data_IF_149437441245
#
_entry.id   IF_149437441245
#
_cell.length_a   1.000
_cell.length_b   1.000
_cell.length_c   1.000
_cell.angle_alpha   90.00
_cell.angle_beta   90.00
_cell.angle_gamma   90.00
#
_symmetry.space_group_name_H-M   'P 1'
#
loop_
_entity.id
_entity.type
_entity.pdbx_description
1 polymer ?
#
# COMPACT_ATOMS: atom_id res chain seq x y z
N UNK A 1 -3.96 42.71 -50.71
CA UNK A 1 -4.74 42.90 -50.73
C UNK A 1 -5.91 41.82 -51.05
N UNK A 2 -5.96 40.84 -50.34
CA UNK A 2 -6.51 40.93 -48.62
C UNK A 2 -6.00 39.34 -48.25
N UNK A 3 -5.49 39.44 -47.30
CA UNK A 3 -4.89 39.09 -45.60
C UNK A 3 -5.39 37.95 -44.95
N UNK A 4 -5.03 37.23 -43.84
CA UNK A 4 -4.35 36.18 -43.35
C UNK A 4 -5.29 35.25 -43.11
N UNK A 5 -5.06 33.91 -42.91
CA UNK A 5 -5.92 32.42 -42.15
C UNK A 5 -6.07 33.18 -40.31
N UNK A 6 -7.15 33.56 -40.24
CA UNK A 6 -7.33 33.65 -38.78
C UNK A 6 -7.10 32.46 -37.75
N UNK A 7 -5.81 32.60 -37.36
CA UNK A 7 -5.56 31.16 -35.64
C UNK A 7 -7.30 31.36 -35.02
N UNK A 8 -7.85 30.01 -34.88
CA UNK A 8 -8.29 30.38 -33.47
C UNK A 8 -8.39 28.94 -32.99
N UNK A 9 -7.02 28.50 -32.40
CA UNK A 9 -6.87 27.57 -31.18
C UNK A 9 -7.94 27.47 -29.99
N UNK A 10 -8.72 26.48 -29.79
CA UNK A 10 -9.48 26.49 -28.83
C UNK A 10 -8.91 26.18 -27.47
N UNK A 11 -9.74 26.72 -26.46
CA UNK A 11 -9.08 26.76 -25.12
C UNK A 11 -9.31 25.68 -24.74
N UNK A 12 -7.62 25.39 -23.89
CA UNK A 12 -7.59 23.94 -23.57
C UNK A 12 -7.90 23.75 -22.14
N UNK A 13 -8.87 22.74 -22.16
CA UNK A 13 -9.98 22.82 -20.80
C UNK A 13 -9.09 22.85 -19.52
N UNK A 14 -8.75 23.71 -18.73
CA UNK A 14 -7.84 23.14 -17.31
C UNK A 14 -8.72 22.86 -16.58
N UNK A 15 -8.11 21.93 -16.53
CA UNK A 15 -8.03 20.71 -15.33
C UNK A 15 -8.35 21.18 -13.90
N UNK A 16 -9.20 21.11 -13.35
CA UNK A 16 -9.67 21.55 -11.71
C UNK A 16 -8.94 20.70 -11.00
N UNK A 17 -7.89 21.98 -10.28
CA UNK A 17 -6.86 21.00 -9.19
C UNK A 17 -7.70 20.79 -8.31
N UNK A 18 -7.56 19.24 -7.94
CA UNK A 18 -8.49 18.63 -6.95
C UNK A 18 -7.62 19.41 -5.42
N UNK A 19 -8.56 19.49 -4.88
CA UNK A 19 -8.05 19.30 -3.45
C UNK A 19 -7.54 18.47 -2.52
N UNK A 20 -5.77 19.20 -2.82
CA UNK A 20 -4.92 18.31 -2.28
C UNK A 20 -5.16 17.79 -0.62
N UNK A 21 -5.93 17.00 -0.79
CA UNK A 21 -5.68 16.18 0.66
C UNK A 21 -4.96 16.15 1.14
N UNK A 22 -4.51 16.57 2.42
CA UNK A 22 -3.37 16.95 3.19
C UNK A 22 -3.43 15.06 3.43
N UNK A 23 -2.69 13.90 3.40
CA UNK A 23 -2.27 12.81 3.72
C UNK A 23 -2.38 12.78 5.36
N UNK A 24 -3.58 11.99 6.18
CA UNK A 24 -3.80 11.53 7.03
C UNK A 24 -1.83 10.84 7.80
N UNK A 25 -1.41 11.37 8.90
CA UNK A 25 -0.32 10.39 9.01
C UNK A 25 -0.69 8.65 9.41
N UNK A 26 0.30 8.04 8.68
CA UNK A 26 -0.23 6.52 8.48
C UNK A 26 -0.61 6.15 10.40
N UNK A 27 -1.65 5.49 10.29
CA UNK A 27 -1.90 5.04 11.45
C UNK A 27 -0.07 4.08 12.30
N UNK A 28 -0.54 4.51 13.25
CA UNK A 28 0.28 3.34 14.48
C UNK A 28 0.44 2.06 14.13
N UNK A 29 1.31 1.28 14.75
CA UNK A 29 1.07 -0.21 15.29
C UNK A 29 -0.03 -0.44 15.70
N UNK A 30 -0.58 -1.98 15.65
CA UNK A 30 -1.58 -2.72 16.51
C UNK A 30 -0.75 -2.51 17.96
N UNK A 31 -1.90 -2.35 19.23
CA UNK A 31 -1.37 -2.49 20.79
C UNK A 31 -1.15 -3.84 21.10
N UNK A 32 -1.64 -4.93 20.11
CA UNK A 32 -1.62 -6.41 20.05
C UNK A 32 -1.25 -7.20 18.92
N UNK A 33 -0.01 -8.06 19.13
CA UNK A 33 0.66 -8.65 18.13
C UNK A 33 1.01 -7.48 16.95
N UNK A 34 2.22 -6.84 17.34
CA UNK A 34 2.05 -5.82 16.33
C UNK A 34 2.23 -6.12 14.95
N UNK A 35 3.13 -7.82 14.66
CA UNK A 35 3.80 -8.08 14.17
C UNK A 35 2.75 -9.17 12.97
N UNK A 36 2.83 -9.26 11.81
CA UNK A 36 2.08 -10.03 11.27
C UNK A 36 3.70 -11.10 10.13
N UNK A 37 3.42 -12.46 10.11
CA UNK A 37 3.94 -13.23 9.07
C UNK A 37 3.35 -13.12 7.80
N UNK A 38 2.96 -13.01 6.22
CA UNK A 38 2.41 -13.00 5.22
C UNK A 38 3.15 -13.48 3.98
N UNK A 39 2.56 -14.43 3.63
CA UNK A 39 2.88 -15.03 2.37
C UNK A 39 2.17 -14.16 0.87
N UNK A 40 3.37 -13.68 0.35
CA UNK A 40 2.77 -12.82 -0.42
C UNK A 40 2.56 -13.62 -1.74
N UNK A 41 1.47 -13.28 -2.46
CA UNK A 41 1.01 -14.06 -3.97
C UNK A 41 1.88 -13.32 -5.12
N UNK A 42 3.05 -14.28 -5.44
CA UNK A 42 3.57 -14.08 -6.65
C UNK A 42 4.43 -15.54 -7.18
N UNK A 43 4.29 -15.15 -8.47
CA UNK A 43 5.16 -16.33 -9.40
C UNK A 43 6.39 -16.58 -9.26
N UNK A 44 6.98 -16.43 -8.32
CA UNK A 44 8.26 -16.33 -8.19
C UNK A 44 8.88 -17.76 -7.63
N UNK A 45 9.81 -18.39 -8.46
CA UNK A 45 10.19 -20.17 -8.32
C UNK A 45 11.00 -19.48 -6.89
N UNK A 46 11.33 -20.32 -5.87
CA UNK A 46 11.32 -20.21 -4.29
C UNK A 46 11.38 -19.04 -3.48
N UNK A 47 10.30 -18.34 -3.46
CA UNK A 47 9.60 -17.54 -2.72
C UNK A 47 8.68 -18.56 -1.58
N UNK A 48 9.40 -19.28 -1.28
CA UNK A 48 8.37 -20.28 -0.56
C UNK A 48 8.41 -19.82 1.31
N UNK A 49 9.11 -18.35 1.86
CA UNK A 49 9.07 -17.86 3.13
C UNK A 49 7.82 -16.74 3.07
N UNK A 50 7.35 -17.03 4.60
CA UNK A 50 6.67 -15.12 5.07
C UNK A 50 7.68 -14.22 5.28
N UNK A 51 7.15 -13.25 4.78
CA UNK A 51 8.11 -12.01 5.32
C UNK A 51 7.44 -11.21 6.67
N UNK A 52 7.89 -10.79 7.40
CA UNK A 52 7.08 -10.22 8.37
C UNK A 52 6.73 -8.57 7.86
N UNK A 53 5.34 -8.22 8.34
CA UNK A 53 5.50 -6.45 7.91
C UNK A 53 4.21 -6.13 9.66
N UNK A 54 4.08 -4.78 9.74
CA UNK A 54 3.44 -4.47 10.94
C UNK A 54 2.19 -4.13 10.77
N UNK A 55 1.57 -4.60 11.56
CA UNK A 55 -0.08 -4.42 11.21
C UNK A 55 -0.31 -3.17 12.33
N UNK A 56 -1.07 -2.36 11.38
CA UNK A 56 -1.74 -1.02 11.42
C UNK A 56 -3.06 -0.92 12.97
N UNK A 57 -2.94 -0.28 13.64
CA UNK A 57 -3.88 -0.51 14.42
C UNK A 57 -5.58 -0.16 13.85
N UNK A 58 -5.86 0.20 12.68
CA UNK A 58 -6.84 -0.12 12.04
C UNK A 58 -7.48 -1.35 11.23
N UNK A 59 -6.53 -2.11 11.13
CA UNK A 59 -6.62 -3.60 10.92
C UNK A 59 -6.35 -4.55 12.09
N UNK A 60 -5.77 -4.33 13.52
CA UNK A 60 -6.01 -5.11 14.48
C UNK A 60 -6.70 -6.03 14.31
N UNK A 61 -8.19 -5.98 14.23
CA UNK A 61 -9.04 -6.94 14.31
C UNK A 61 -9.10 -7.76 13.02
N UNK A 62 -9.08 -7.71 11.53
CA UNK A 62 -8.93 -8.04 10.91
C UNK A 62 -7.70 -8.77 10.45
N UNK A 63 -6.70 -8.29 10.44
CA UNK A 63 -5.48 -8.77 10.05
C UNK A 63 -5.20 -10.20 10.75
N UNK A 64 -6.16 -11.35 10.95
CA UNK A 64 -6.45 -12.40 11.86
C UNK A 64 -5.39 -13.63 10.56
N UNK A 65 -5.20 -15.33 10.82
CA UNK A 65 -4.44 -15.93 9.81
C UNK A 65 -5.38 -16.61 9.08
N UNK A 66 -4.79 -16.87 7.94
CA UNK A 66 -5.62 -16.50 6.71
C UNK A 66 -6.58 -15.22 6.11
N UNK A 67 -6.52 -14.18 6.35
CA UNK A 67 -7.15 -12.80 6.17
C UNK A 67 -6.20 -12.77 4.85
N UNK A 68 -7.02 -11.71 3.65
CA UNK A 68 -6.43 -11.76 2.56
C UNK A 68 -5.81 -10.08 2.96
N UNK A 69 -4.70 -9.69 2.47
CA UNK A 69 -4.21 -8.62 2.42
C UNK A 69 -3.02 -7.87 1.61
N UNK A 70 -3.27 -6.32 1.55
CA UNK A 70 -2.43 -5.76 0.52
C UNK A 70 -1.07 -5.48 0.90
N UNK A 71 0.27 -5.69 0.50
CA UNK A 71 1.61 -5.21 1.16
C UNK A 71 2.20 -4.73 -0.43
N UNK A 72 2.97 -4.12 0.50
CA UNK A 72 4.35 -3.50 -0.42
C UNK A 72 5.57 -4.69 -0.73
N UNK A 73 5.84 -5.07 -1.95
CA UNK A 73 6.90 -6.09 -2.05
C UNK A 73 7.39 -5.68 -3.09
N UNK A 74 8.85 -5.84 -3.22
CA UNK A 74 9.76 -5.33 -4.17
C UNK A 74 9.23 -4.06 -4.88
N UNK A 75 8.43 -3.23 -4.35
CA UNK A 75 8.43 -1.95 -5.41
C UNK A 75 6.94 -1.76 -6.00
N UNK A 76 6.02 -3.16 -5.59
CA UNK A 76 4.82 -3.34 -6.61
C UNK A 76 3.60 -3.18 -4.89
N UNK A 77 2.77 -3.36 -5.49
CA UNK A 77 1.43 -3.17 -4.22
C UNK A 77 1.15 -4.93 -4.35
N UNK A 78 0.93 -6.07 -3.86
CA UNK A 78 0.89 -7.20 -4.29
C UNK A 78 -0.48 -7.83 -3.14
N UNK A 79 -0.81 -9.13 -3.56
CA UNK A 79 -1.83 -9.41 -2.90
C UNK A 79 -1.08 -10.51 -1.19
N UNK A 80 -1.72 -11.16 -0.40
CA UNK A 80 -0.87 -11.72 0.03
C UNK A 80 -1.70 -12.53 1.89
N UNK A 81 -1.26 -13.22 2.01
CA UNK A 81 -2.86 -14.09 3.50
C UNK A 81 -1.39 -14.00 4.68
N UNK A 82 -2.19 -13.58 5.73
CA UNK A 82 -1.34 -13.18 6.96
C UNK A 82 -1.60 -15.13 7.29
N UNK A 83 -0.38 -15.49 8.13
CA UNK A 83 0.04 -16.96 8.14
C UNK A 83 -0.05 -16.63 9.80
N UNK A 84 0.31 -15.66 10.59
CA UNK A 84 0.51 -15.75 11.95
C UNK A 84 1.06 -13.89 12.29
N UNK A 85 0.39 -13.65 13.57
CA UNK A 85 0.46 -12.41 14.11
C UNK A 85 1.21 -12.60 15.44
N UNK A 86 2.48 -11.80 15.72
CA UNK A 86 3.41 -11.86 16.62
C UNK A 86 3.33 -10.70 17.32
N UNK A 87 3.36 -10.74 19.05
CA UNK A 87 4.18 -9.71 19.66
C UNK A 87 5.24 -9.06 19.10
N UNK A 88 5.90 -10.04 18.90
CA UNK A 88 7.54 -9.48 18.79
C UNK A 88 7.99 -9.75 17.51
N UNK A 89 8.44 -8.50 17.07
CA UNK A 89 8.66 -8.99 15.36
C UNK A 89 10.15 -9.26 15.38
N UNK A 90 10.73 -10.65 14.84
CA UNK A 90 11.95 -10.70 14.48
C UNK A 90 13.12 -9.99 13.85
N UNK A 91 12.47 -9.44 12.65
CA UNK A 91 12.99 -8.62 11.86
C UNK A 91 13.52 -6.93 12.56
N UNK A 92 15.11 -6.89 12.80
CA UNK A 92 15.46 -5.85 13.71
C UNK A 92 15.62 -4.69 13.10
N UNK A 93 14.57 -4.78 11.52
CA UNK A 93 14.56 -3.44 10.72
C UNK A 93 13.54 -2.53 10.63
N UNK A 94 12.77 -1.53 10.09
CA UNK A 94 11.70 -1.09 10.25
C UNK A 94 10.61 -2.09 8.85
N UNK A 95 9.57 -2.78 9.82
CA UNK A 95 8.34 -3.57 9.04
C UNK A 95 7.86 -2.23 8.33
N UNK A 96 7.60 -3.04 6.87
CA UNK A 96 6.39 -2.31 5.94
C UNK A 96 5.28 -2.53 6.73
N UNK A 97 4.22 -1.34 6.76
CA UNK A 97 3.10 -1.52 7.62
C UNK A 97 2.18 -2.50 6.01
N UNK A 98 0.81 -3.60 6.52
CA UNK A 98 -0.15 -3.89 5.94
C UNK A 98 -1.23 -2.79 5.48
N UNK A 99 -1.56 -2.96 4.21
CA UNK A 99 -2.53 -2.19 3.36
C UNK A 99 -3.56 -2.72 3.41
N UNK A 100 -4.88 -2.07 2.88
CA UNK A 100 -5.79 -2.63 2.39
C UNK A 100 -6.10 -2.65 1.39
#
# INVERSE_FOLDING_TARGET
MTDAPDGQLGPTAVRAAGRRRTPKPPPGPADVDPGAEVLVDVALPHLDRPFEYTVPEPMSVAAVPGARVRVRFAGQDLDGWVVARKAVAEHTGRLAPLRR
#
